data_IF_452662119142
#
_entry.id   IF_452662119142
#
_cell.length_a   1.000
_cell.length_b   1.000
_cell.length_c   1.000
_cell.angle_alpha   90.00
_cell.angle_beta   90.00
_cell.angle_gamma   90.00
#
_symmetry.space_group_name_H-M   'P 1'
#
loop_
_entity.id
_entity.type
_entity.pdbx_description
1 polymer ?
#
# COMPACT_ATOMS: atom_id res chain seq x y z
N UNK A 1 -22.68 62.46 27.54
CA UNK A 1 -21.46 61.89 26.29
C UNK A 1 -20.77 61.42 27.54
N UNK A 2 -20.54 59.76 26.98
CA UNK A 2 -20.23 58.83 27.45
C UNK A 2 -18.74 59.00 26.76
N UNK A 3 -17.43 58.80 28.05
CA UNK A 3 -16.00 58.79 27.80
C UNK A 3 -15.77 57.29 28.26
N UNK A 4 -16.27 56.47 27.46
CA UNK A 4 -15.49 55.32 27.47
C UNK A 4 -14.18 55.22 27.16
N UNK A 5 -13.51 54.35 27.48
CA UNK A 5 -11.82 53.64 26.87
C UNK A 5 -10.65 53.98 27.66
N UNK A 6 -9.81 53.27 28.68
CA UNK A 6 -9.12 52.88 28.98
C UNK A 6 -9.03 51.38 29.88
N UNK A 7 -8.57 50.56 28.97
CA UNK A 7 -8.37 49.35 29.07
C UNK A 7 -7.04 48.63 29.91
N UNK A 8 -6.70 47.92 30.95
CA UNK A 8 -5.45 47.83 31.78
C UNK A 8 -4.41 47.23 30.74
N UNK A 9 -3.35 47.94 30.92
CA UNK A 9 -1.90 46.77 30.10
C UNK A 9 -1.74 45.92 30.96
N UNK A 10 -1.75 44.68 30.11
CA UNK A 10 -0.87 43.42 30.49
C UNK A 10 0.33 43.28 30.95
N UNK A 11 0.27 42.81 32.42
CA UNK A 11 1.63 43.01 32.69
C UNK A 11 2.16 41.71 32.08
N UNK A 12 3.04 41.47 31.85
CA UNK A 12 4.08 40.34 31.31
C UNK A 12 4.52 40.26 32.71
N UNK A 13 4.36 38.98 33.00
CA UNK A 13 4.91 37.47 33.91
C UNK A 13 5.92 36.87 33.32
N UNK A 14 7.25 37.24 33.56
CA UNK A 14 8.02 36.32 32.79
C UNK A 14 8.20 34.68 34.00
N UNK A 15 7.74 34.08 35.08
CA UNK A 15 7.35 33.18 35.44
C UNK A 15 6.47 32.57 35.41
N UNK A 16 5.67 32.54 34.37
CA UNK A 16 4.55 31.83 34.40
C UNK A 16 4.82 30.29 33.25
N UNK A 17 5.41 29.45 33.41
CA UNK A 17 5.64 28.23 32.59
C UNK A 17 4.40 27.39 32.64
N UNK A 18 3.49 27.55 31.69
CA UNK A 18 2.20 26.88 30.76
C UNK A 18 3.22 25.68 30.13
N UNK A 19 3.49 24.76 30.58
CA UNK A 19 3.93 23.82 29.78
C UNK A 19 2.99 23.28 29.39
N UNK A 20 2.50 23.52 28.37
CA UNK A 20 2.12 22.66 27.10
C UNK A 20 2.39 21.55 26.72
N UNK A 21 2.13 20.55 26.79
CA UNK A 21 2.28 19.09 26.71
C UNK A 21 3.53 18.73 25.01
N UNK A 22 4.50 18.95 25.29
CA UNK A 22 5.53 17.97 24.02
C UNK A 22 4.83 17.23 23.42
N UNK A 23 3.38 17.61 22.77
CA UNK A 23 2.77 17.02 21.65
C UNK A 23 4.15 16.94 20.22
N UNK A 24 4.28 16.30 19.45
CA UNK A 24 5.10 16.60 18.39
C UNK A 24 4.55 17.37 17.79
N UNK A 25 4.88 18.55 18.04
CA UNK A 25 4.71 19.38 17.07
C UNK A 25 4.65 19.67 15.59
N UNK A 26 3.67 19.91 14.42
CA UNK A 26 3.47 20.40 13.69
C UNK A 26 4.44 21.03 12.83
N UNK A 27 5.37 20.98 11.74
CA UNK A 27 6.38 21.36 11.21
C UNK A 27 6.19 22.87 10.91
N UNK A 28 4.54 22.92 10.33
CA UNK A 28 3.73 24.25 10.17
C UNK A 28 3.90 24.91 11.45
N UNK A 29 3.40 24.31 12.73
CA UNK A 29 3.60 25.19 14.45
C UNK A 29 4.80 25.79 14.37
N UNK A 30 5.78 24.95 13.85
CA UNK A 30 7.13 25.45 14.09
C UNK A 30 7.59 25.96 13.48
N UNK A 31 7.35 26.01 12.04
CA UNK A 31 7.43 27.27 11.25
C UNK A 31 7.29 28.55 12.08
N UNK A 32 5.64 28.76 12.13
CA UNK A 32 5.07 29.57 13.13
C UNK A 32 5.43 30.27 14.43
N UNK A 33 6.50 29.52 15.11
CA UNK A 33 6.78 29.45 15.82
C UNK A 33 8.61 30.10 15.88
N UNK A 34 9.34 29.71 14.91
CA UNK A 34 10.21 30.61 14.64
C UNK A 34 9.90 31.81 13.83
N UNK A 35 9.13 32.06 13.07
CA UNK A 35 8.48 33.38 12.57
C UNK A 35 8.14 33.91 13.69
N UNK A 36 7.86 33.83 14.68
CA UNK A 36 7.12 34.58 16.26
C UNK A 36 8.54 34.72 16.84
N UNK A 37 9.52 34.11 17.13
CA UNK A 37 10.79 33.77 17.59
C UNK A 37 11.98 35.07 17.07
N UNK A 38 11.28 35.33 15.76
CA UNK A 38 12.51 35.96 15.37
C UNK A 38 11.97 37.17 15.02
N UNK A 39 10.45 37.58 15.37
CA UNK A 39 9.85 39.07 15.34
C UNK A 39 10.14 39.76 16.86
N UNK A 40 10.04 38.07 17.68
CA UNK A 40 10.41 38.77 19.20
C UNK A 40 11.75 39.66 19.19
N UNK A 41 12.79 38.66 18.50
CA UNK A 41 14.06 39.37 18.52
C UNK A 41 13.95 40.60 17.87
N UNK A 42 13.99 41.05 16.67
CA UNK A 42 14.02 42.29 16.37
C UNK A 42 13.14 43.04 16.91
N UNK A 43 11.56 42.99 17.79
CA UNK A 43 11.20 43.95 19.08
C UNK A 43 12.42 44.36 20.00
N UNK A 44 13.14 42.70 20.50
CA UNK A 44 14.00 43.26 21.57
C UNK A 44 15.07 44.04 20.89
N UNK A 45 15.70 43.68 19.63
CA UNK A 45 16.75 44.99 19.09
C UNK A 45 16.00 45.99 19.20
N UNK A 46 14.97 46.39 18.55
CA UNK A 46 14.68 47.69 18.87
C UNK A 46 14.28 48.43 19.68
N UNK A 47 13.82 47.47 20.94
CA UNK A 47 13.85 47.79 22.16
C UNK A 47 15.01 48.75 22.94
N UNK A 48 16.14 47.88 22.69
CA UNK A 48 17.33 48.44 22.75
C UNK A 48 18.09 49.38 22.01
N UNK A 49 17.76 49.84 21.32
CA UNK A 49 18.10 50.54 20.19
C UNK A 49 17.49 52.53 20.76
N UNK A 50 16.05 51.93 21.37
CA UNK A 50 15.24 52.77 21.85
C UNK A 50 15.80 53.41 23.34
N UNK A 51 16.55 51.97 24.29
CA UNK A 51 17.28 52.65 25.17
C UNK A 51 18.20 53.42 25.45
N UNK A 52 19.12 52.29 24.25
CA UNK A 52 20.43 53.37 24.20
C UNK A 52 20.70 54.67 23.46
N UNK A 53 19.73 55.03 22.70
CA UNK A 53 19.55 56.49 22.33
C UNK A 53 18.66 57.35 23.48
N UNK A 54 17.82 56.64 24.15
CA UNK A 54 17.35 57.57 25.89
C UNK A 54 18.64 57.60 26.55
N UNK A 55 19.60 56.60 26.59
CA UNK A 55 20.32 56.70 27.69
C UNK A 55 21.59 57.51 26.86
N UNK A 56 21.96 57.59 25.69
CA UNK A 56 22.93 58.72 25.67
C UNK A 56 22.12 59.94 25.86
N UNK A 57 20.80 59.59 25.64
CA UNK A 57 20.12 61.55 25.73
C UNK A 57 20.22 62.03 26.98
N UNK A 58 19.94 61.04 27.88
CA UNK A 58 20.37 61.08 29.56
C UNK A 58 21.88 61.86 29.75
N UNK A 59 22.30 60.87 29.02
CA UNK A 59 23.87 61.12 29.95
C UNK A 59 24.37 62.40 29.04
N UNK A 60 24.21 63.22 27.41
CA UNK A 60 24.46 64.51 26.99
C UNK A 60 23.84 65.57 28.20
N UNK A 61 22.76 65.66 28.41
CA UNK A 61 22.02 66.50 29.03
C UNK A 61 22.23 65.92 30.56
N UNK A 62 23.34 65.37 31.17
CA UNK A 62 23.26 65.57 32.78
C UNK A 62 23.51 66.44 33.00
N UNK A 63 23.77 66.80 34.56
CA UNK A 63 24.37 68.12 35.21
C UNK A 63 25.17 67.48 35.82
N UNK A 64 26.37 67.53 35.88
CA UNK A 64 28.13 67.31 36.40
C UNK A 64 27.69 67.19 37.63
N UNK A 65 27.07 68.22 38.26
CA UNK A 65 27.26 67.85 40.00
C UNK A 65 26.02 66.63 40.62
N UNK A 66 25.43 66.46 39.85
CA UNK A 66 24.75 65.25 40.16
C UNK A 66 24.73 64.02 39.26
N UNK A 67 25.66 63.38 39.08
CA UNK A 67 25.71 61.93 38.51
C UNK A 67 24.69 61.03 38.39
N UNK A 68 24.08 60.03 37.75
CA UNK A 68 22.75 59.76 37.60
C UNK A 68 23.77 57.87 38.27
N UNK A 69 23.14 57.08 38.72
CA UNK A 69 23.82 55.85 39.40
C UNK A 69 23.74 54.74 37.99
N UNK A 70 25.21 54.54 37.78
CA UNK A 70 24.94 53.63 36.46
C UNK A 70 24.84 52.13 36.62
N UNK A 71 24.45 51.55 38.09
CA UNK A 71 24.06 50.45 38.42
C UNK A 71 22.69 49.87 37.86
N UNK A 72 21.64 50.68 37.98
CA UNK A 72 20.17 50.46 36.55
C UNK A 72 20.37 49.76 35.44
N UNK A 73 21.31 50.75 34.87
CA UNK A 73 21.21 50.48 33.63
C UNK A 73 22.04 49.36 33.54
N UNK A 74 22.83 48.73 33.76
CA UNK A 74 23.75 47.91 34.09
C UNK A 74 22.75 46.69 33.89
N UNK A 75 22.10 46.74 34.79
CA UNK A 75 21.00 45.75 35.53
C UNK A 75 20.40 45.48 33.93
N UNK A 76 19.59 46.30 33.85
CA UNK A 76 18.62 46.41 32.80
C UNK A 76 19.26 45.43 31.19
N UNK A 77 20.96 46.12 30.89
CA UNK A 77 21.61 45.28 29.69
C UNK A 77 21.62 44.02 30.25
N UNK A 78 22.15 43.57 31.10
CA UNK A 78 21.95 42.02 31.54
C UNK A 78 21.36 41.83 31.28
N UNK A 79 19.64 42.12 31.54
CA UNK A 79 18.07 41.51 31.71
C UNK A 79 18.18 40.85 30.22
N UNK A 80 18.52 42.02 29.16
CA UNK A 80 18.38 42.14 27.33
C UNK A 80 19.15 41.26 27.00
N UNK A 81 20.17 41.37 27.81
CA UNK A 81 21.35 39.96 27.01
C UNK A 81 20.52 38.47 27.65
N UNK A 82 19.71 38.36 29.08
CA UNK A 82 19.58 37.39 29.28
C UNK A 82 18.52 36.48 27.93
N UNK A 83 17.57 37.58 28.17
CA UNK A 83 16.34 38.03 27.12
C UNK A 83 16.64 37.33 25.70
N UNK A 84 17.62 37.69 25.10
CA UNK A 84 18.49 37.43 23.74
C UNK A 84 18.75 36.41 23.84
N UNK A 85 19.43 35.74 24.28
CA UNK A 85 19.75 34.50 25.16
C UNK A 85 19.45 33.02 25.27
N UNK A 86 18.20 33.35 25.81
CA UNK A 86 16.76 32.37 25.83
C UNK A 86 15.75 32.54 24.67
N UNK A 87 15.77 33.56 23.69
CA UNK A 87 15.32 33.38 22.69
C UNK A 87 15.99 32.71 21.40
N UNK A 88 17.70 32.93 21.38
CA UNK A 88 18.37 32.24 20.57
C UNK A 88 18.20 30.72 20.85
N UNK A 89 18.26 29.95 21.98
CA UNK A 89 18.63 29.19 22.18
C UNK A 89 16.95 28.39 21.89
N UNK A 90 15.55 28.89 21.99
CA UNK A 90 14.36 28.44 21.81
C UNK A 90 14.31 28.34 20.29
N UNK A 91 15.12 29.38 19.45
CA UNK A 91 15.60 29.01 18.30
C UNK A 91 15.66 28.08 17.76
N UNK A 92 17.09 27.99 18.48
CA UNK A 92 18.03 26.48 17.73
C UNK A 92 17.51 25.78 18.49
N UNK A 93 16.31 25.21 19.54
CA UNK A 93 15.37 23.87 19.83
C UNK A 93 14.56 23.85 18.82
N UNK A 94 13.80 24.70 18.11
CA UNK A 94 13.03 25.16 17.37
C UNK A 94 13.57 24.02 15.91
N UNK A 95 14.78 24.58 15.25
CA UNK A 95 15.39 24.29 14.56
C UNK A 95 16.41 22.73 14.76
N UNK A 96 16.19 22.10 16.04
CA UNK A 96 16.39 20.66 16.31
C UNK A 96 15.44 19.99 15.94
N UNK A 97 13.90 20.75 16.08
CA UNK A 97 12.82 19.84 15.99
C UNK A 97 13.05 19.61 14.50
N UNK A 98 12.94 20.86 13.80
CA UNK A 98 12.39 20.58 12.13
C UNK A 98 13.52 19.55 11.71
N UNK A 99 14.90 19.58 12.05
CA UNK A 99 15.94 18.44 11.76
C UNK A 99 15.19 17.07 12.19
N UNK A 100 14.81 16.88 13.53
CA UNK A 100 13.93 15.97 13.42
C UNK A 100 12.92 15.24 12.86
N UNK A 101 11.63 16.33 12.20
CA UNK A 101 11.36 16.22 11.41
C UNK A 101 11.68 15.85 9.49
N UNK A 102 12.78 16.28 9.73
CA UNK A 102 13.53 16.35 8.25
C UNK A 102 13.80 14.73 7.98
N UNK A 103 14.48 14.32 9.46
CA UNK A 103 14.87 12.75 9.19
C UNK A 103 13.86 11.37 9.38
N UNK A 104 12.84 11.92 9.68
CA UNK A 104 11.68 10.66 9.93
C UNK A 104 10.33 10.87 8.23
N UNK A 105 10.98 12.24 7.27
CA UNK A 105 10.79 12.13 5.92
C UNK A 105 11.43 11.18 5.14
N UNK A 106 13.08 11.17 5.09
CA UNK A 106 13.98 10.45 4.69
C UNK A 106 13.84 8.53 5.02
N UNK A 107 13.18 8.38 5.89
CA UNK A 107 12.98 6.86 6.76
C UNK A 107 11.89 6.27 5.87
N UNK A 108 10.73 6.99 5.14
CA UNK A 108 9.50 6.85 4.56
C UNK A 108 10.39 6.51 2.97
N UNK A 109 11.05 6.77 2.49
CA UNK A 109 11.71 6.52 1.00
C UNK A 109 12.23 5.08 1.41
N UNK A 110 12.68 4.84 2.35
CA UNK A 110 12.92 3.46 2.39
C UNK A 110 12.04 2.64 2.10
N UNK A 111 10.06 2.89 2.64
CA UNK A 111 9.37 1.68 2.30
C UNK A 111 9.08 1.56 0.67
N UNK A 112 9.14 2.10 -0.28
CA UNK A 112 9.32 2.16 -1.37
C UNK A 112 9.34 0.96 -2.07
N UNK A 113 8.45 0.06 -2.69
CA UNK A 113 8.68 -1.21 -2.84
C UNK A 113 8.59 -2.73 -2.24
N UNK A 114 8.56 -1.92 -0.63
CA UNK A 114 8.36 -3.09 0.28
C UNK A 114 6.99 -3.42 0.91
N UNK A 115 6.52 -4.31 1.18
CA UNK A 115 5.65 -4.59 2.29
C UNK A 115 5.07 -4.24 3.03
N UNK A 116 3.88 -3.83 3.55
CA UNK A 116 3.63 -3.64 5.06
C UNK A 116 2.55 -4.09 5.68
N UNK A 117 2.31 -4.48 6.71
CA UNK A 117 1.28 -4.52 7.48
C UNK A 117 0.84 -3.13 7.70
N UNK A 118 -0.53 -2.65 7.80
CA UNK A 118 -0.75 -2.02 8.31
C UNK A 118 -2.46 -2.13 9.08
N UNK A 119 -2.40 -0.81 10.02
CA UNK A 119 -4.10 -0.84 10.75
C UNK A 119 -5.07 -0.12 9.92
N UNK A 120 -4.74 0.48 8.98
CA UNK A 120 -5.67 1.08 7.70
C UNK A 120 -6.62 -0.27 7.83
N UNK A 121 -8.01 0.60 7.58
CA UNK A 121 -8.90 -0.42 7.52
C UNK A 121 -9.40 -0.25 5.73
N UNK A 122 -9.09 0.98 5.36
CA UNK A 122 -9.21 1.11 3.86
C UNK A 122 -8.13 0.06 2.60
N UNK A 123 -9.01 -0.59 1.54
CA UNK A 123 -7.86 -1.33 0.82
C UNK A 123 -8.55 -0.77 -0.90
N UNK A 124 -7.36 -0.95 -1.42
CA UNK A 124 -7.86 -1.10 -2.94
C UNK A 124 -9.09 -2.47 -3.33
N UNK A 125 -9.48 -1.87 -4.18
CA UNK A 125 -10.28 -3.14 -5.22
C UNK A 125 -9.85 -3.30 -6.52
N UNK A 126 -9.22 -3.97 -6.75
CA UNK A 126 -8.55 -4.08 -8.09
C UNK A 126 -8.59 -6.10 -8.50
N UNK A 127 -8.88 -5.95 -9.92
CA UNK A 127 -8.84 -7.67 -10.38
C UNK A 127 -9.92 -8.09 -9.92
N UNK A 128 -10.98 -7.54 -9.80
CA UNK A 128 -12.02 -7.94 -8.75
C UNK A 128 -12.10 -9.02 -7.84
N UNK A 129 -11.08 -8.37 -7.06
CA UNK A 129 -10.86 -9.04 -5.31
C UNK A 129 -10.45 -7.23 -4.37
N UNK A 130 -11.07 -7.61 -3.47
CA UNK A 130 -10.11 -6.78 -1.73
C UNK A 130 -10.03 -7.27 -0.65
N UNK A 131 -8.24 -7.50 0.10
CA UNK A 131 -8.44 -8.79 1.06
C UNK A 131 -7.97 -7.70 2.03
N UNK A 132 -8.37 -8.22 3.13
CA UNK A 132 -8.50 -8.02 4.31
C UNK A 132 -7.71 -8.75 5.22
N UNK A 133 -7.51 -8.44 6.54
CA UNK A 133 -7.49 -9.84 7.65
C UNK A 133 -7.67 -8.54 8.85
N UNK A 134 -8.57 -9.53 10.10
CA UNK A 134 -9.25 -8.85 11.52
C UNK A 134 -8.82 -9.74 12.36
N UNK A 135 -8.60 -9.04 13.59
CA UNK A 135 -8.85 -9.74 14.82
C UNK A 135 -10.47 -9.41 15.44
N UNK A 136 -11.20 -10.35 16.13
CA UNK A 136 -12.02 -9.98 17.42
C UNK A 136 -11.40 -10.65 18.37
N UNK A 137 -11.91 -9.84 19.89
CA UNK A 137 -11.47 -10.29 20.82
C UNK A 137 -12.29 -12.10 21.36
N UNK A 138 -11.30 -12.67 21.89
CA UNK A 138 -12.02 -14.43 22.07
C UNK A 138 -13.35 -14.32 22.84
N UNK A 139 -13.67 -13.37 23.66
CA UNK A 139 -14.53 -14.00 24.35
C UNK A 139 -15.84 -12.98 23.05
N UNK A 140 -16.50 -12.62 22.04
CA UNK A 140 -16.59 -12.44 21.14
C UNK A 140 -17.81 -14.03 20.75
N UNK A 141 -19.18 -13.76 20.87
CA UNK A 141 -19.96 -15.10 20.88
C UNK A 141 -20.59 -15.00 18.98
N UNK A 142 -20.11 -13.44 18.60
CA UNK A 142 -20.66 -12.71 17.07
C UNK A 142 -19.88 -11.64 16.15
N UNK A 143 -19.89 -11.93 15.39
CA UNK A 143 -19.04 -10.66 14.40
C UNK A 143 -19.92 -10.20 13.38
N UNK A 144 -19.42 -9.15 12.80
CA UNK A 144 -20.61 -9.11 11.24
C UNK A 144 -19.53 -7.69 11.42
N UNK A 145 -19.42 -8.03 9.32
CA UNK A 145 -18.13 -7.69 8.94
C UNK A 145 -19.29 -6.48 7.20
N UNK A 146 -18.61 -5.63 7.63
CA UNK A 146 -19.62 -4.24 6.51
C UNK A 146 -18.41 -3.48 6.03
N UNK A 147 -18.57 -3.54 4.57
CA UNK A 147 -17.51 -2.77 3.45
C UNK A 147 -18.33 -1.37 3.11
N UNK A 148 -17.76 -0.49 2.92
CA UNK A 148 -17.88 0.51 2.81
C UNK A 148 -17.25 1.41 1.61
N UNK A 149 -18.62 2.71 0.21
CA UNK A 149 -17.62 2.45 -0.68
C UNK A 149 -16.81 3.71 0.07
N UNK A 150 -15.92 4.56 -1.16
CA UNK A 150 -15.42 6.09 -0.58
C UNK A 150 -16.34 6.98 -0.08
N UNK A 151 -17.84 6.52 -0.55
CA UNK A 151 -18.38 7.65 0.23
C UNK A 151 -18.93 7.25 1.47
N UNK A 152 -18.65 6.41 2.20
CA UNK A 152 -18.75 5.55 3.40
C UNK A 152 -20.68 4.75 3.20
N UNK A 153 -20.85 4.47 2.21
CA UNK A 153 -22.19 3.88 1.86
C UNK A 153 -22.06 2.39 1.96
N UNK A 154 -22.26 1.75 2.59
CA UNK A 154 -22.35 0.24 3.00
C UNK A 154 -22.82 -0.66 1.54
N UNK A 155 -21.51 -1.12 1.22
CA UNK A 155 -22.08 -2.02 -0.41
C UNK A 155 -22.05 -3.34 0.40
N UNK A 156 -21.70 -3.76 1.42
CA UNK A 156 -21.65 -5.47 1.65
C UNK A 156 -21.90 -6.09 3.01
N UNK A 157 -22.58 -7.02 3.37
CA UNK A 157 -22.38 -7.34 4.85
C UNK A 157 -22.45 -8.70 5.14
N UNK A 158 -21.69 -9.13 5.92
CA UNK A 158 -22.03 -10.66 5.72
C UNK A 158 -21.30 -10.64 7.59
N UNK A 159 -22.13 -12.16 8.28
CA UNK A 159 -21.83 -12.68 9.65
C UNK A 159 -20.17 -12.55 9.39
N UNK A 160 -18.95 -12.49 10.34
CA UNK A 160 -17.69 -12.55 10.66
C UNK A 160 -17.73 -13.93 11.42
N UNK A 161 -16.07 -14.67 10.91
CA UNK A 161 -15.50 -15.74 11.83
C UNK A 161 -15.24 -14.75 13.61
N UNK A 162 -15.32 -15.97 14.62
CA UNK A 162 -14.97 -15.54 15.82
C UNK A 162 -14.07 -16.27 16.22
N UNK A 163 -13.63 -16.29 17.09
CA UNK A 163 -13.02 -17.20 17.60
C UNK A 163 -11.20 -16.20 17.93
N UNK A 164 -9.99 -16.62 18.80
CA UNK A 164 -9.27 -16.20 18.96
C UNK A 164 -8.14 -16.18 17.70
N UNK A 165 -6.80 -14.92 17.28
CA UNK A 165 -6.42 -15.13 15.92
C UNK A 165 -6.51 -14.09 15.01
N UNK A 166 -6.04 -14.31 14.20
CA UNK A 166 -5.96 -13.62 12.91
C UNK A 166 -7.10 -14.36 11.61
N UNK A 167 -7.99 -13.32 11.48
CA UNK A 167 -9.10 -14.30 10.64
C UNK A 167 -8.81 -13.47 8.99
N UNK A 168 -8.87 -13.93 7.76
CA UNK A 168 -8.77 -13.66 6.48
C UNK A 168 -9.82 -13.20 6.25
N UNK A 169 -10.33 -12.38 5.02
CA UNK A 169 -11.36 -11.83 4.48
C UNK A 169 -11.02 -11.46 3.19
N UNK A 170 -11.99 -12.18 2.46
CA UNK A 170 -11.39 -11.59 0.83
C UNK A 170 -12.90 -11.35 0.36
N UNK A 171 -13.30 -10.16 -0.54
CA UNK A 171 -14.66 -9.57 -0.99
C UNK A 171 -14.03 -9.26 -2.51
N UNK A 172 -14.94 -10.39 -3.38
CA UNK A 172 -14.82 -10.44 -4.51
C UNK A 172 -15.62 -9.41 -5.18
N UNK A 173 -15.73 -8.01 -4.94
CA UNK A 173 -16.30 -6.83 -5.34
C UNK A 173 -18.21 -6.81 -5.64
N UNK A 174 -18.96 -7.67 -5.41
CA UNK A 174 -20.26 -7.85 -5.36
C UNK A 174 -20.79 -7.74 -3.92
N UNK A 175 -22.31 -7.65 -4.21
CA UNK A 175 -23.24 -6.93 -3.42
C UNK A 175 -23.74 -9.02 -3.26
N UNK A 176 -24.98 -9.43 -2.10
CA UNK A 176 -25.39 -10.15 -2.12
C UNK A 176 -26.44 -10.41 -3.05
N UNK A 177 -26.43 -9.69 -4.27
CA UNK A 177 -27.66 -9.94 -5.41
C UNK A 177 -26.61 -9.70 -6.68
N UNK A 178 -25.48 -10.05 -6.57
CA UNK A 178 -23.92 -10.17 -7.85
C UNK A 178 -24.00 -9.51 -8.68
N UNK A 179 -24.41 -7.67 -7.95
CA UNK A 179 -24.12 -7.06 -8.88
C UNK A 179 -22.46 -6.39 -8.11
N UNK A 180 -21.77 -6.00 -9.25
CA UNK A 180 -20.72 -6.25 -8.88
C UNK A 180 -20.45 -4.37 -9.00
N UNK A 181 -19.03 -4.21 -7.86
CA UNK A 181 -18.81 -2.91 -7.41
C UNK A 181 -17.62 -2.25 -8.40
N UNK A 182 -17.11 -1.07 -8.78
CA UNK A 182 -16.02 -0.78 -9.52
C UNK A 182 -14.88 -0.70 -8.83
N UNK A 183 -13.76 -1.06 -9.16
CA UNK A 183 -12.04 -0.53 -9.04
C UNK A 183 -12.10 0.45 -8.31
N UNK A 184 -11.74 0.41 -7.28
CA UNK A 184 -11.22 1.55 -6.14
C UNK A 184 -11.30 1.27 -4.43
N UNK A 185 -11.40 2.26 -3.79
CA UNK A 185 -11.20 2.22 -2.54
C UNK A 185 -12.41 1.85 -1.74
N UNK A 186 -12.24 0.84 -0.97
CA UNK A 186 -13.08 0.31 -0.26
C UNK A 186 -12.65 0.41 1.10
N UNK A 187 -13.98 0.49 2.64
CA UNK A 187 -13.14 0.34 4.06
C UNK A 187 -14.34 -1.02 4.38
N UNK A 188 -13.09 -1.82 5.30
CA UNK A 188 -13.86 -2.78 6.04
C UNK A 188 -13.58 -2.61 7.34
N UNK A 189 -15.55 -2.84 7.99
CA UNK A 189 -15.56 -2.73 9.20
C UNK A 189 -15.56 -3.57 10.29
N UNK A 190 -15.84 -4.20 11.07
CA UNK A 190 -15.85 -5.33 11.91
C UNK A 190 -16.32 -5.21 13.25
N UNK A 191 -17.50 -5.33 13.56
CA UNK A 191 -18.00 -5.04 14.69
C UNK A 191 -17.94 -6.75 15.46
N UNK A 192 -18.01 -6.63 17.33
CA UNK A 192 -18.61 -7.81 17.58
C UNK A 192 -19.14 -7.81 19.00
N UNK A 193 -19.80 -8.84 19.42
CA UNK A 193 -20.15 -8.93 20.60
C UNK A 193 -19.98 -10.32 21.37
N UNK A 194 -19.88 -9.92 22.60
CA UNK A 194 -20.41 -11.12 23.75
C UNK A 194 -21.40 -11.71 23.50
N UNK A 195 -21.84 -13.06 24.64
CA UNK A 195 -22.73 -13.52 24.87
C UNK A 195 -23.78 -13.10 25.16
N UNK A 196 -23.26 -12.09 26.04
CA UNK A 196 -24.11 -11.33 26.56
C UNK A 196 -24.42 -9.83 25.68
N UNK A 197 -24.14 -9.99 24.45
CA UNK A 197 -24.57 -8.77 23.60
C UNK A 197 -24.03 -7.20 24.10
N UNK A 198 -22.72 -7.45 24.76
CA UNK A 198 -22.09 -6.31 24.96
C UNK A 198 -20.98 -6.00 23.69
N UNK A 199 -20.28 -4.54 23.10
CA UNK A 199 -19.43 -4.92 22.17
C UNK A 199 -18.02 -5.06 22.74
N UNK A 200 -17.52 -5.84 22.10
CA UNK A 200 -15.77 -6.29 22.34
C UNK A 200 -15.25 -5.89 20.91
N UNK A 201 -13.47 -5.73 21.60
CA UNK A 201 -12.66 -4.70 20.63
C UNK A 201 -12.69 -6.06 19.42
N UNK A 202 -12.43 -4.64 17.96
CA UNK A 202 -11.95 -5.45 16.47
C UNK A 202 -10.81 -4.89 16.23
N UNK A 203 -10.30 -5.23 15.18
CA UNK A 203 -8.74 -4.71 15.13
C UNK A 203 -8.68 -5.31 13.40
N UNK A 204 -8.84 -4.44 12.32
CA UNK A 204 -8.76 -4.54 11.04
C UNK A 204 -6.91 -3.94 10.69
N UNK A 205 -7.03 -5.44 9.59
CA UNK A 205 -5.50 -5.06 8.52
C UNK A 205 -5.35 -5.27 7.45
N UNK A 206 -4.76 -4.52 6.69
CA UNK A 206 -4.36 -4.66 5.50
C UNK A 206 -2.54 -4.69 5.09
N UNK A 207 -2.63 -5.42 4.19
CA UNK A 207 -0.89 -6.14 3.32
C UNK A 207 -1.26 -5.13 2.35
N UNK A 208 0.14 -4.63 1.83
CA UNK A 208 0.13 -4.61 0.32
C UNK A 208 1.38 -3.41 0.14
N UNK A 209 2.15 -3.46 -1.18
CA UNK A 209 3.20 -2.78 -1.36
C UNK A 209 3.31 -1.76 -1.58
N UNK A 210 4.01 -1.05 -0.74
CA UNK A 210 4.18 0.46 -0.92
C UNK A 210 4.68 0.93 -2.51
N UNK A 211 3.87 1.81 -3.00
CA UNK A 211 4.12 2.51 -4.51
C UNK A 211 4.55 3.69 -4.52
N UNK A 212 4.08 4.31 -3.84
CA UNK A 212 4.79 6.04 -3.67
C UNK A 212 4.56 6.47 -2.34
N UNK A 213 5.65 7.56 -1.93
CA UNK A 213 5.58 8.49 -0.89
C UNK A 213 5.72 9.74 -1.14
N UNK A 214 4.61 10.58 -0.28
CA UNK A 214 4.05 11.73 -0.14
C UNK A 214 4.52 12.82 0.89
N UNK A 215 5.25 13.94 0.42
CA UNK A 215 6.00 14.82 1.72
C UNK A 215 5.08 15.94 1.39
N UNK A 216 4.09 15.97 1.47
CA UNK A 216 3.21 17.34 1.10
C UNK A 216 2.73 17.71 2.42
N UNK A 217 2.53 17.11 3.29
CA UNK A 217 2.30 17.56 5.16
C UNK A 217 3.54 17.05 6.11
N UNK A 218 3.13 17.51 7.17
CA UNK A 218 4.21 16.80 8.27
C UNK A 218 4.59 15.80 8.28
N UNK A 219 3.79 14.62 8.59
CA UNK A 219 4.15 13.07 8.28
C UNK A 219 4.36 12.79 7.24
N UNK A 220 5.52 11.81 6.06
CA UNK A 220 5.10 11.30 5.10
C UNK A 220 3.97 10.11 5.17
N UNK A 221 2.97 10.29 4.03
CA UNK A 221 2.09 9.67 3.61
C UNK A 221 2.87 8.69 2.69
N UNK A 222 2.33 7.11 2.94
CA UNK A 222 2.74 5.96 2.16
C UNK A 222 1.68 5.03 1.53
N UNK A 223 1.99 4.96 0.38
CA UNK A 223 0.60 4.60 -0.84
C UNK A 223 0.68 3.15 -1.18
N UNK A 224 -0.46 2.44 -0.92
CA UNK A 224 -0.77 1.36 -1.25
C UNK A 224 -1.45 0.88 -2.60
N UNK A 225 -1.50 1.30 -3.53
CA UNK A 225 -2.25 0.76 -4.72
C UNK A 225 -3.19 2.16 -5.05
N UNK A 226 -3.25 3.28 -4.31
CA UNK A 226 -3.47 4.38 -4.27
C UNK A 226 -4.36 4.97 -2.69
N UNK A 227 -3.65 3.76 -2.20
CA UNK A 227 -4.71 3.93 -0.64
C UNK A 227 -3.48 4.65 0.26
N UNK A 228 -3.83 5.89 1.15
CA UNK A 228 -3.31 6.64 1.99
C UNK A 228 -2.95 5.72 3.18
N UNK A 229 -1.50 5.91 3.40
CA UNK A 229 -1.03 4.70 5.03
C UNK A 229 -0.18 5.83 5.30
N UNK A 230 -0.96 6.23 6.79
CA UNK A 230 0.17 6.88 7.60
C UNK A 230 0.94 6.05 8.16
N UNK A 231 2.36 6.64 8.80
CA UNK A 231 3.89 5.70 9.38
C UNK A 231 3.37 5.50 10.50
N UNK A 232 2.43 6.39 11.13
CA UNK A 232 1.67 5.25 12.48
C UNK A 232 0.66 3.73 12.37
N UNK A 233 0.48 4.04 10.99
CA UNK A 233 -0.90 2.80 11.09
C UNK A 233 0.42 1.98 10.39
N UNK A 234 1.27 2.08 10.25
CA UNK A 234 2.21 0.65 9.89
C UNK A 234 2.56 0.06 11.33
N UNK A 235 2.35 -1.36 10.78
CA UNK A 235 2.33 -2.34 12.08
C UNK A 235 3.82 -3.11 11.78
N UNK A 236 3.91 -3.56 10.61
CA UNK A 236 4.82 -4.36 10.15
C UNK A 236 5.64 -4.13 8.89
N UNK A 237 6.57 -4.11 8.64
CA UNK A 237 7.40 -4.20 7.34
C UNK A 237 7.71 -5.07 7.04
N UNK A 238 7.48 -5.90 6.14
CA UNK A 238 8.03 -7.39 5.70
C UNK A 238 9.14 -6.49 4.57
N UNK A 239 10.19 -6.77 4.63
CA UNK A 239 10.63 -7.08 3.31
C UNK A 239 10.86 -8.31 2.79
N UNK A 240 9.72 -8.75 1.77
CA UNK A 240 10.24 -9.86 0.90
C UNK A 240 11.06 -9.13 0.69
N UNK A 241 12.00 -10.94 0.81
CA UNK A 241 12.89 -11.34 -0.43
C UNK A 241 12.02 -11.62 -0.97
N UNK A 242 11.02 -11.31 -2.25
CA UNK A 242 10.66 -12.11 -2.93
C UNK A 242 11.84 -11.31 -3.71
N UNK A 243 12.00 -12.80 -4.77
CA UNK A 243 13.27 -13.02 -5.62
C UNK A 243 14.58 -13.48 -5.13
N UNK A 244 14.21 -14.68 -4.46
CA UNK A 244 15.47 -15.67 -4.94
C UNK A 244 15.21 -16.74 -4.58
N UNK A 245 15.07 -17.05 -2.79
CA UNK A 245 14.66 -18.60 -2.49
C UNK A 245 13.21 -19.48 -2.77
N UNK A 246 12.12 -18.40 -3.28
CA UNK A 246 10.65 -18.90 -2.56
C UNK A 246 10.38 -19.59 -4.57
N UNK A 247 11.18 -18.71 -5.37
CA UNK A 247 11.19 -19.03 -6.97
C UNK A 247 11.26 -20.15 -7.13
N UNK A 248 12.96 -20.27 -6.52
CA UNK A 248 13.69 -21.78 -6.60
C UNK A 248 12.91 -23.06 -6.17
N UNK A 249 11.72 -22.95 -4.95
CA UNK A 249 10.72 -23.62 -4.95
C UNK A 249 9.77 -24.06 -5.94
N UNK A 250 9.79 -23.21 -7.11
CA UNK A 250 9.10 -23.63 -8.34
C UNK A 250 9.76 -24.55 -9.27
N UNK A 251 11.11 -24.32 -9.39
CA UNK A 251 11.48 -25.44 -10.18
C UNK A 251 11.65 -27.12 -9.81
N UNK A 252 11.23 -27.45 -11.35
CA UNK A 252 10.74 -28.94 -11.24
C UNK A 252 8.89 -28.98 -10.85
N UNK A 253 8.61 -27.84 -10.54
CA UNK A 253 7.10 -28.24 -10.29
C UNK A 253 6.32 -27.24 -11.31
N UNK A 254 5.04 -28.99 -11.76
CA UNK A 254 3.79 -28.12 -12.58
C UNK A 254 3.49 -27.15 -11.85
N UNK A 255 3.09 -26.32 -12.58
CA UNK A 255 1.77 -24.85 -12.39
C UNK A 255 1.06 -24.70 -13.16
N UNK A 256 -0.47 -24.32 -12.53
CA UNK A 256 -1.25 -23.44 -13.63
C UNK A 256 -1.48 -22.27 -13.64
N UNK A 257 -1.60 -21.56 -14.64
CA UNK A 257 -1.05 -20.53 -14.46
C UNK A 257 -2.29 -19.34 -15.54
N UNK A 258 -2.44 -18.40 -15.19
CA UNK A 258 -3.14 -17.97 -16.00
C UNK A 258 -2.36 -16.72 -17.61
N UNK A 259 -2.44 -17.63 -18.44
CA UNK A 259 -1.58 -17.09 -19.49
C UNK A 259 -1.90 -17.56 -20.58
N UNK A 260 -2.12 -16.77 -21.86
CA UNK A 260 -2.87 -17.39 -23.22
C UNK A 260 -1.34 -18.02 -23.97
N UNK A 261 -0.13 -17.88 -23.42
CA UNK A 261 0.70 -18.77 -24.49
C UNK A 261 1.26 -19.82 -23.00
N UNK A 262 1.23 -20.98 -24.77
CA UNK A 262 2.21 -22.10 -23.82
C UNK A 262 3.04 -22.80 -25.40
N UNK A 263 4.14 -23.66 -25.20
CA UNK A 263 4.88 -24.37 -26.29
C UNK A 263 4.25 -25.07 -27.04
N UNK A 264 4.39 -25.34 -28.10
CA UNK A 264 3.77 -26.66 -28.93
C UNK A 264 5.48 -27.32 -28.99
N UNK A 265 5.37 -28.51 -28.46
CA UNK A 265 6.55 -29.36 -28.20
C UNK A 265 6.00 -30.69 -28.24
N UNK A 266 6.69 -31.43 -29.09
CA UNK A 266 6.33 -33.03 -29.60
C UNK A 266 5.41 -33.42 -30.20
N UNK A 267 4.93 -32.10 -31.22
CA UNK A 267 3.60 -32.13 -31.66
C UNK A 267 2.25 -31.50 -31.11
N UNK A 268 2.17 -31.07 -29.90
CA UNK A 268 1.05 -30.93 -29.41
C UNK A 268 1.31 -29.68 -29.00
N UNK A 269 0.57 -28.66 -28.60
CA UNK A 269 -0.02 -27.40 -27.51
C UNK A 269 -0.77 -27.93 -26.87
N UNK A 270 -1.04 -27.29 -25.86
CA UNK A 270 -2.30 -27.65 -24.84
C UNK A 270 -2.96 -26.54 -23.74
N UNK A 271 -4.13 -26.15 -24.06
CA UNK A 271 -4.81 -24.74 -23.16
C UNK A 271 -5.99 -25.72 -22.35
N UNK A 272 -6.09 -24.99 -21.29
CA UNK A 272 -7.59 -24.87 -20.62
C UNK A 272 -8.58 -23.37 -20.79
N UNK A 273 -8.98 -23.06 -21.47
CA UNK A 273 -9.95 -22.13 -21.18
C UNK A 273 -11.48 -22.32 -20.46
N UNK A 274 -11.61 -20.72 -19.85
CA UNK A 274 -13.28 -20.99 -19.13
C UNK A 274 -14.44 -19.48 -19.68
N UNK A 275 -15.05 -19.93 -20.52
CA UNK A 275 -15.93 -18.95 -21.08
C UNK A 275 -17.38 -18.93 -20.24
N UNK A 276 -17.61 -16.96 -20.54
CA UNK A 276 -18.68 -16.52 -19.72
C UNK A 276 -19.59 -17.88 -19.99
N UNK A 277 -20.55 -18.08 -18.28
CA UNK A 277 -21.89 -18.42 -18.74
C UNK A 277 -23.08 -18.17 -20.01
N UNK A 278 -23.02 -17.25 -20.40
CA UNK A 278 -23.71 -16.59 -21.61
C UNK A 278 -22.98 -17.03 -23.01
N UNK A 279 -21.95 -17.71 -22.86
CA UNK A 279 -21.52 -18.18 -24.13
C UNK A 279 -22.20 -18.77 -25.28
N UNK A 280 -22.71 -18.43 -26.04
CA UNK A 280 -23.69 -19.20 -27.05
C UNK A 280 -23.04 -20.42 -28.56
N UNK A 281 -21.67 -19.12 -28.76
CA UNK A 281 -20.67 -19.91 -29.65
C UNK A 281 -19.49 -19.42 -29.57
N UNK A 282 -18.35 -19.92 -29.54
CA UNK A 282 -16.69 -19.88 -29.22
C UNK A 282 -16.20 -19.89 -30.69
N UNK A 283 -14.95 -19.15 -30.80
CA UNK A 283 -14.15 -19.47 -31.87
C UNK A 283 -12.63 -19.11 -31.20
N UNK A 284 -11.83 -20.54 -31.46
CA UNK A 284 -10.87 -20.61 -30.51
C UNK A 284 -9.12 -20.28 -32.42
N UNK A 285 -8.62 -19.26 -31.93
CA UNK A 285 -7.62 -18.77 -32.55
C UNK A 285 -6.35 -18.86 -32.32
N UNK A 286 -5.58 -19.62 -32.85
CA UNK A 286 -4.01 -19.97 -32.38
C UNK A 286 -3.33 -18.81 -33.20
N UNK A 287 -2.08 -18.22 -32.51
CA UNK A 287 -1.62 -16.99 -33.51
C UNK A 287 -0.20 -17.72 -32.52
N UNK A 288 1.02 -17.49 -34.11
CA UNK A 288 2.22 -17.30 -33.73
C UNK A 288 2.47 -15.78 -32.45
N UNK A 289 4.34 -15.81 -32.64
CA UNK A 289 4.83 -14.62 -31.94
C UNK A 289 4.96 -13.90 -32.38
N UNK A 290 4.12 -13.49 -33.66
CA UNK A 290 3.97 -12.06 -34.21
C UNK A 290 2.12 -12.03 -34.00
N UNK A 291 1.57 -12.37 -33.28
CA UNK A 291 0.12 -12.04 -33.69
C UNK A 291 -0.62 -12.93 -34.47
N UNK A 292 0.16 -13.31 -35.81
CA UNK A 292 -0.54 -14.00 -36.98
C UNK A 292 -1.31 -15.21 -36.68
N UNK A 293 -2.75 -15.35 -37.34
CA UNK A 293 -3.73 -16.15 -36.91
C UNK A 293 -2.93 -17.47 -37.90
N UNK A 294 -2.47 -18.52 -36.75
CA UNK A 294 -2.25 -19.82 -38.01
C UNK A 294 -3.35 -21.02 -38.00
N UNK A 295 -4.23 -21.07 -36.88
CA UNK A 295 -5.52 -22.18 -36.92
C UNK A 295 -6.27 -21.24 -36.36
N UNK A 296 -7.50 -21.83 -36.80
CA UNK A 296 -9.09 -21.64 -36.20
C UNK A 296 -10.04 -22.32 -36.41
N UNK A 297 -10.45 -22.90 -35.46
CA UNK A 297 -11.74 -23.75 -35.22
C UNK A 297 -13.06 -23.29 -33.98
N UNK A 298 -14.11 -23.92 -34.58
CA UNK A 298 -15.25 -23.68 -33.50
C UNK A 298 -14.90 -23.76 -32.34
N UNK A 299 -14.55 -23.43 -31.13
CA UNK A 299 -14.64 -23.81 -29.77
C UNK A 299 -16.21 -24.67 -29.26
N UNK A 300 -16.09 -24.97 -27.85
CA UNK A 300 -17.15 -25.50 -26.58
C UNK A 300 -17.82 -24.12 -26.83
N UNK A 301 -19.23 -24.41 -26.28
CA UNK A 301 -20.06 -23.43 -25.56
C UNK A 301 -20.30 -23.72 -24.26
N UNK A 302 -20.94 -22.71 -23.57
CA UNK A 302 -21.37 -22.70 -22.23
C UNK A 302 -19.75 -22.45 -20.99
N UNK A 303 -21.01 -22.50 -19.72
CA UNK A 303 -19.90 -21.97 -18.53
C UNK A 303 -18.99 -23.93 -18.28
N UNK A 304 -18.06 -23.20 -17.49
CA UNK A 304 -16.96 -24.29 -17.48
C UNK A 304 -15.70 -23.92 -17.62
N UNK A 305 -14.58 -25.29 -17.28
CA UNK A 305 -13.40 -25.43 -18.13
C UNK A 305 -13.23 -26.11 -19.17
N UNK A 306 -12.85 -25.86 -20.29
CA UNK A 306 -12.81 -26.78 -21.75
C UNK A 306 -11.61 -26.71 -21.78
N UNK A 307 -10.80 -28.23 -22.41
CA UNK A 307 -9.87 -28.27 -22.64
C UNK A 307 -9.46 -27.63 -24.41
N UNK A 308 -8.59 -27.19 -25.02
CA UNK A 308 -8.00 -27.10 -26.58
C UNK A 308 -6.92 -28.04 -26.48
N UNK A 309 -6.28 -28.85 -27.29
CA UNK A 309 -5.01 -29.74 -27.81
C UNK A 309 -4.99 -29.34 -28.90
N UNK A 310 -4.23 -28.17 -29.73
CA UNK A 310 -3.67 -28.49 -30.77
C UNK A 310 -2.40 -28.96 -31.35
N UNK A 311 -2.73 -29.90 -32.46
CA UNK A 311 -1.62 -30.90 -33.31
C UNK A 311 -0.77 -30.20 -33.96
N UNK A 312 -0.41 -28.49 -33.55
CA UNK A 312 0.37 -28.00 -34.67
C UNK A 312 0.17 -27.70 -35.85
N UNK A 313 -0.76 -28.31 -36.59
CA UNK A 313 -1.49 -27.94 -37.77
C UNK A 313 -1.50 -26.83 -38.02
N UNK A 314 -1.32 -26.05 -39.14
CA UNK A 314 -2.19 -24.72 -39.59
C UNK A 314 -3.59 -25.43 -40.41
N UNK A 315 -4.46 -24.46 -41.44
CA UNK A 315 -5.43 -24.87 -41.52
C UNK A 315 -5.39 -25.82 -42.85
N UNK A 316 -4.20 -26.07 -43.39
CA UNK A 316 -3.61 -26.66 -44.25
C UNK A 316 -2.73 -27.98 -44.39
N UNK A 317 -2.92 -28.12 -43.16
CA UNK A 317 -2.02 -29.26 -42.82
C UNK A 317 -1.06 -29.05 -42.15
N UNK A 318 -0.25 -28.54 -42.94
CA UNK A 318 1.16 -28.40 -42.68
C UNK A 318 1.58 -27.99 -41.51
N UNK A 319 2.59 -29.07 -40.86
CA UNK A 319 3.52 -28.86 -39.16
C UNK A 319 3.92 -27.57 -39.19
N UNK A 320 3.77 -26.90 -38.49
CA UNK A 320 4.12 -25.70 -37.87
C UNK A 320 5.02 -25.91 -37.06
N UNK A 321 6.57 -24.80 -36.87
CA UNK A 321 7.59 -25.07 -36.15
C UNK A 321 7.60 -25.25 -34.86
N UNK A 322 7.96 -26.13 -33.64
CA UNK A 322 8.28 -26.03 -32.42
C UNK A 322 8.58 -24.31 -32.07
N UNK A 323 7.75 -24.01 -31.00
CA UNK A 323 8.10 -22.60 -30.25
C UNK A 323 6.77 -22.71 -29.74
N UNK A 324 6.37 -21.28 -28.88
CA UNK A 324 5.54 -20.32 -28.47
C UNK A 324 4.60 -19.91 -29.28
N UNK A 325 3.03 -20.57 -28.88
CA UNK A 325 2.27 -19.95 -29.72
C UNK A 325 1.25 -19.44 -28.35
N UNK A 326 0.29 -18.68 -29.30
CA UNK A 326 -0.96 -18.45 -28.16
C UNK A 326 -2.12 -18.67 -28.46
N UNK A 327 -3.12 -18.91 -27.65
CA UNK A 327 -4.71 -18.94 -28.04
C UNK A 327 -5.39 -17.79 -27.67
N UNK A 328 -6.08 -17.21 -28.68
CA UNK A 328 -7.51 -16.59 -27.90
C UNK A 328 -8.67 -17.47 -28.26
N UNK A 329 -9.34 -16.76 -27.21
CA UNK A 329 -10.45 -17.62 -27.56
C UNK A 329 -11.61 -16.04 -27.68
N UNK A 330 -12.33 -16.17 -28.42
CA UNK A 330 -13.81 -15.25 -29.05
C UNK A 330 -14.60 -15.60 -29.07
N UNK A 331 -15.65 -15.74 -27.67
CA UNK A 331 -16.99 -15.54 -27.18
C UNK A 331 -17.94 -14.65 -28.08
N UNK A 332 -19.24 -15.03 -28.45
CA UNK A 332 -20.20 -14.42 -28.50
C UNK A 332 -21.64 -15.24 -27.81
N UNK A 333 -22.37 -14.08 -26.99
CA UNK A 333 -23.98 -14.06 -26.68
C UNK A 333 -24.71 -14.89 -27.63
N UNK A 334 -26.20 -15.36 -27.31
CA UNK A 334 -27.26 -15.83 -28.00
C UNK A 334 -27.81 -14.56 -29.31
N UNK A 335 -27.24 -13.59 -28.58
CA UNK A 335 -27.58 -12.37 -29.58
C UNK A 335 -26.14 -11.37 -30.39
N UNK A 336 -25.24 -12.41 -30.54
CA UNK A 336 -23.89 -11.89 -30.98
C UNK A 336 -22.86 -10.88 -30.43
N UNK A 337 -23.11 -10.67 -29.33
CA UNK A 337 -22.43 -9.67 -28.80
C UNK A 337 -21.29 -10.18 -27.89
N UNK A 338 -19.79 -9.66 -27.67
CA UNK A 338 -18.19 -10.61 -27.61
C UNK A 338 -18.92 -10.99 -25.83
N UNK A 339 -18.27 -11.92 -25.54
CA UNK A 339 -18.34 -12.40 -24.34
C UNK A 339 -16.77 -12.89 -23.80
N UNK A 340 -16.26 -12.84 -22.60
CA UNK A 340 -15.39 -13.16 -22.05
C UNK A 340 -14.75 -14.60 -22.03
N UNK A 341 -13.18 -14.41 -22.13
CA UNK A 341 -13.02 -15.97 -21.88
C UNK A 341 -11.42 -15.36 -21.08
N UNK A 342 -10.77 -16.92 -19.74
CA UNK A 342 -10.13 -16.80 -19.68
C UNK A 342 -9.35 -18.18 -20.15
N UNK A 343 -7.86 -17.98 -20.58
CA UNK A 343 -7.30 -18.89 -20.45
C UNK A 343 -6.14 -19.51 -19.74
N UNK A 344 -6.22 -20.21 -19.44
CA UNK A 344 -5.02 -21.24 -18.58
C UNK A 344 -4.06 -22.51 -19.59
N UNK A 345 -2.47 -22.00 -18.98
CA UNK A 345 -1.89 -23.03 -19.36
C UNK A 345 -1.15 -24.26 -18.02
N UNK A 346 -0.81 -25.23 -18.38
CA UNK A 346 -0.14 -25.93 -17.14
C UNK A 346 1.73 -26.31 -18.21
N UNK A 347 2.24 -26.29 -17.19
CA UNK A 347 3.65 -26.72 -17.35
C UNK A 347 4.45 -26.59 -16.08
N UNK A 348 5.69 -27.65 -16.30
CA UNK A 348 6.76 -28.04 -15.34
C UNK A 348 7.75 -26.47 -15.44
N UNK A 349 7.98 -25.95 -14.26
CA UNK A 349 8.90 -24.49 -14.32
C UNK A 349 10.17 -25.09 -14.35
N UNK A 350 10.80 -24.96 -15.33
CA UNK A 350 12.65 -25.23 -16.00
C UNK A 350 12.97 -24.51 -15.26
N UNK A 351 13.25 -23.20 -14.92
CA UNK A 351 14.27 -21.95 -14.67
C UNK A 351 13.81 -21.29 -14.20
N UNK A 352 14.14 -20.02 -13.77
CA UNK A 352 14.16 -19.00 -13.37
C UNK A 352 14.52 -17.80 -14.07
N UNK A 353 13.97 -16.95 -14.91
CA UNK A 353 14.62 -15.83 -15.46
C UNK A 353 14.48 -14.54 -14.81
N UNK A 354 15.72 -14.10 -14.21
CA UNK A 354 16.05 -12.94 -13.21
C UNK A 354 16.38 -11.81 -14.03
N UNK A 355 16.53 -11.41 -15.25
CA UNK A 355 17.14 -10.48 -16.46
C UNK A 355 16.49 -9.64 -15.79
N UNK A 356 14.84 -9.50 -15.75
CA UNK A 356 13.89 -8.54 -15.35
C UNK A 356 14.22 -8.20 -13.71
N UNK A 357 13.26 -6.82 -13.47
CA UNK A 357 13.51 -6.38 -12.17
C UNK A 357 12.01 -7.31 -11.44
N UNK A 358 11.82 -8.06 -12.05
CA UNK A 358 10.54 -8.86 -11.58
C UNK A 358 10.99 -10.22 -12.07
N UNK A 359 11.35 -11.14 -11.12
CA UNK A 359 11.53 -12.55 -11.84
C UNK A 359 10.77 -13.38 -12.47
N UNK A 360 10.83 -14.23 -13.54
CA UNK A 360 9.71 -14.85 -14.60
C UNK A 360 9.96 -16.14 -14.60
N UNK A 361 8.97 -17.17 -14.13
CA UNK A 361 8.91 -18.49 -14.34
C UNK A 361 9.01 -19.05 -15.59
N UNK A 362 9.96 -19.95 -16.01
CA UNK A 362 10.22 -20.66 -17.30
C UNK A 362 9.77 -21.80 -17.26
N UNK A 363 8.76 -22.05 -18.23
CA UNK A 363 7.87 -22.91 -18.60
C UNK A 363 7.91 -23.37 -19.74
N UNK A 364 8.87 -24.17 -20.02
CA UNK A 364 9.68 -24.13 -21.92
C UNK A 364 10.16 -22.83 -21.98
N UNK A 365 10.12 -22.47 -23.07
CA UNK A 365 9.85 -20.74 -22.77
C UNK A 365 9.13 -19.93 -23.02
N UNK A 366 7.78 -20.33 -22.17
CA UNK A 366 7.10 -19.53 -21.91
C UNK A 366 7.23 -18.28 -20.44
N UNK A 367 7.71 -17.32 -20.64
CA UNK A 367 7.56 -16.48 -19.47
C UNK A 367 6.23 -16.34 -18.69
N UNK A 368 6.34 -16.84 -17.22
CA UNK A 368 5.30 -16.52 -16.40
C UNK A 368 5.37 -15.51 -15.66
N UNK A 369 5.05 -14.73 -15.17
CA UNK A 369 4.61 -13.83 -13.63
C UNK A 369 4.37 -14.67 -12.92
N UNK A 370 4.75 -14.66 -11.55
CA UNK A 370 4.73 -15.50 -10.51
C UNK A 370 2.93 -14.87 -10.07
N UNK A 371 2.68 -13.84 -9.69
CA UNK A 371 1.13 -13.27 -9.83
C UNK A 371 0.31 -13.98 -10.56
N UNK A 372 0.51 -14.44 -11.57
CA UNK A 372 -0.34 -15.47 -12.61
C UNK A 372 -0.45 -16.70 -12.18
N UNK A 373 0.69 -16.84 -11.40
CA UNK A 373 0.65 -19.25 -10.88
C UNK A 373 -0.96 -18.82 -9.68
N UNK A 374 -1.66 -19.59 -10.46
CA UNK A 374 -3.10 -20.34 -9.74
C UNK A 374 -2.79 -21.69 -8.75
N UNK A 375 -1.91 -22.20 -9.17
CA UNK A 375 -1.80 -23.66 -8.45
C UNK A 375 -0.38 -24.37 -8.63
N UNK A 376 0.03 -24.65 -7.83
CA UNK A 376 1.43 -25.23 -7.67
C UNK A 376 1.54 -27.03 -7.43
N UNK A 377 1.53 -27.68 -8.12
CA UNK A 377 1.34 -29.53 -7.99
C UNK A 377 2.82 -29.67 -7.51
N UNK A 378 3.14 -30.61 -5.92
CA UNK A 378 4.10 -31.38 -5.47
C UNK A 378 4.60 -32.13 -6.87
N UNK A 379 5.79 -32.00 -7.48
CA UNK A 379 6.82 -33.09 -8.02
C UNK A 379 6.36 -34.47 -7.54
N UNK A 380 5.73 -35.42 -8.59
CA UNK A 380 5.35 -36.66 -8.45
C UNK A 380 6.92 -37.37 -7.54
N UNK A 381 5.78 -37.89 -6.44
CA UNK A 381 6.96 -38.63 -5.79
C UNK A 381 7.99 -39.43 -6.31
N UNK A 382 8.92 -39.47 -6.28
CA UNK A 382 10.27 -40.02 -7.31
C UNK A 382 10.20 -41.60 -7.41
N UNK A 383 8.98 -42.33 -5.71
CA UNK A 383 8.96 -43.50 -5.48
C UNK A 383 7.57 -44.46 -6.62
N UNK A 384 6.92 -43.85 -7.51
CA UNK A 384 5.94 -44.07 -8.36
C UNK A 384 6.08 -44.81 -9.85
N UNK A 385 7.05 -44.31 -10.41
CA UNK A 385 7.59 -45.27 -11.93
C UNK A 385 8.55 -46.16 -10.93
N UNK A 386 9.97 -46.59 -10.23
CA UNK A 386 10.67 -47.76 -10.22
C UNK A 386 9.50 -49.00 -9.65
N UNK A 387 8.47 -48.14 -9.61
CA UNK A 387 7.09 -49.98 -8.72
C UNK A 387 7.07 -50.18 -10.06
N UNK A 388 6.34 -49.04 -11.20
CA UNK A 388 6.35 -50.08 -11.92
C UNK A 388 7.26 -50.54 -13.30
N UNK A 389 8.39 -50.05 -13.14
CA UNK A 389 9.51 -51.13 -13.87
C UNK A 389 10.01 -52.28 -13.31
N UNK A 390 9.73 -52.54 -11.92
CA UNK A 390 9.92 -53.54 -11.13
C UNK A 390 8.90 -54.52 -11.43
N UNK A 391 7.81 -54.33 -11.22
CA UNK A 391 6.33 -55.03 -11.71
C UNK A 391 6.49 -55.96 -13.23
N UNK A 392 6.93 -54.92 -14.25
CA UNK A 392 6.84 -55.95 -15.51
C UNK A 392 8.29 -56.51 -15.25
N UNK A 393 9.16 -56.42 -14.22
CA UNK A 393 10.87 -57.54 -14.82
C UNK A 393 10.47 -58.70 -14.27
N UNK A 394 9.33 -59.04 -13.23
CA UNK A 394 8.58 -59.99 -12.07
C UNK A 394 7.67 -61.27 -12.85
N UNK A 395 7.35 -60.25 -14.26
CA UNK A 395 6.18 -61.25 -14.84
C UNK A 395 6.68 -61.90 -16.37
N UNK A 396 7.77 -61.75 -16.59
CA UNK A 396 8.60 -62.63 -17.86
C UNK A 396 9.02 -64.02 -17.51
#
# INVERSE_FOLDING_TARGET
MAISGLSPATHFDPNNPTLASVDNASPSAVKADIDASGNALNKLANDFDNFLTLLTTQLQNQDPLQPMDSKEFTSQLVQFTSVEQAIQSNKNLEKLIALTGGNTSSAAFGYIGKEIKTSNSSTNLAGGFAKWSYEVDPSASSSSISIQDAKGNTVFIQEGKTGAGLHEFVWDGKDKNGASFPDGVYSLSVTAVSSDKKPVSTKVFTTGVVDNVEITGEEPTLFIGGVRVGLKEVIAVSQDTYHSSATLNYIGREIRTINPRTNLSEGAANWTYELDPNTASSTLIVKDMNGKSVYEISGETGSGLHNFIWDGKDKNGELLPDGVYSLNVAGLNGIGDPTGARIYTRGTVSSIDTSSNEPLLMVGDVKVRLRDVLTVTEPAPIAANAAASMAEAEGS
#
